data_IF_288071196784
#
_entry.id   IF_288071196784
#
_cell.length_a   1.000
_cell.length_b   1.000
_cell.length_c   1.000
_cell.angle_alpha   90.00
_cell.angle_beta   90.00
_cell.angle_gamma   90.00
#
_symmetry.space_group_name_H-M   'P 1'
#
loop_
_entity.id
_entity.type
_entity.pdbx_description
1 polymer ?
#
# COMPACT_ATOMS: atom_id res chain seq x y z
N UNK A 1 7.95 -9.38 14.82
CA UNK A 1 9.03 -8.52 14.80
C UNK A 1 7.81 -6.92 14.95
N UNK A 2 8.26 -6.11 15.66
CA UNK A 2 7.61 -4.93 16.27
C UNK A 2 7.88 -4.01 14.73
N UNK A 3 7.01 -2.84 14.79
CA UNK A 3 7.38 -2.25 13.75
C UNK A 3 8.94 -1.42 13.68
N UNK A 4 9.38 -1.09 12.39
CA UNK A 4 10.85 -0.25 12.42
C UNK A 4 10.28 0.73 12.26
N UNK A 5 11.35 1.56 13.45
CA UNK A 5 11.69 3.22 14.15
C UNK A 5 12.69 3.73 13.16
N UNK A 6 13.19 3.62 12.08
CA UNK A 6 13.91 4.00 11.28
C UNK A 6 13.44 4.60 9.78
N UNK A 7 12.36 3.95 9.32
CA UNK A 7 11.71 4.76 7.98
C UNK A 7 10.41 5.52 8.81
N UNK A 8 10.35 6.46 7.73
CA UNK A 8 9.67 7.64 8.40
C UNK A 8 8.83 7.84 6.96
N UNK A 9 9.19 7.68 5.85
CA UNK A 9 8.16 7.75 4.32
C UNK A 9 8.22 6.23 4.09
N UNK A 10 7.06 6.01 3.02
CA UNK A 10 7.07 4.76 2.59
C UNK A 10 6.55 5.25 1.06
N UNK A 11 7.10 4.62 0.04
CA UNK A 11 6.12 5.37 -1.33
C UNK A 11 5.24 3.75 -1.54
N UNK A 12 4.34 3.39 -2.14
CA UNK A 12 3.40 2.67 -2.49
C UNK A 12 3.34 3.23 -4.03
N UNK A 13 3.42 1.95 -5.07
CA UNK A 13 3.75 2.25 -6.54
C UNK A 13 2.15 1.02 -6.78
N UNK A 14 1.23 2.20 -7.43
CA UNK A 14 0.22 1.21 -7.68
C UNK A 14 0.29 0.05 -9.17
N UNK A 15 -0.38 -0.38 -9.19
CA UNK A 15 -0.27 -1.65 -10.66
C UNK A 15 -0.39 -1.13 -12.02
N UNK A 16 -1.03 0.24 -11.73
CA UNK A 16 -1.45 0.76 -13.19
C UNK A 16 -2.77 0.93 -13.70
N UNK A 17 -3.00 0.58 -14.74
CA UNK A 17 -4.69 0.21 -15.82
C UNK A 17 -5.06 -1.13 -15.34
N UNK A 18 -6.45 -1.02 -15.52
CA UNK A 18 -7.02 -2.62 -15.39
C UNK A 18 -6.76 -3.20 -16.68
N UNK A 19 -6.03 -4.26 -16.53
CA UNK A 19 -5.79 -4.88 -17.73
C UNK A 19 -6.09 -6.67 -17.35
N UNK A 20 -6.28 -7.98 -18.12
CA UNK A 20 -6.73 -9.21 -18.36
C UNK A 20 -5.28 -9.51 -17.24
N UNK A 21 -6.16 -9.86 -16.20
CA UNK A 21 -5.02 -10.77 -15.36
C UNK A 21 -4.34 -9.18 -14.21
N UNK A 22 -4.80 -8.37 -14.18
CA UNK A 22 -4.62 -7.39 -13.56
C UNK A 22 -5.36 -6.11 -13.45
N UNK A 23 -6.38 -6.55 -12.22
CA UNK A 23 -7.80 -5.80 -12.02
C UNK A 23 -7.76 -4.79 -10.48
N UNK A 24 -9.27 -4.73 -10.16
CA UNK A 24 -9.71 -4.39 -9.13
C UNK A 24 -8.83 -4.45 -7.50
N UNK A 25 -8.24 -5.98 -7.96
CA UNK A 25 -7.81 -6.62 -6.68
C UNK A 25 -6.36 -5.73 -5.68
N UNK A 26 -5.85 -5.10 -6.92
CA UNK A 26 -4.79 -3.79 -6.58
C UNK A 26 -5.19 -2.83 -5.70
N UNK A 27 -6.46 -1.95 -6.51
CA UNK A 27 -7.13 -0.94 -5.87
C UNK A 27 -7.01 -1.73 -4.34
N UNK A 28 -8.14 -2.58 -4.16
CA UNK A 28 -8.85 -3.01 -2.78
C UNK A 28 -7.78 -3.30 -1.80
N UNK A 29 -6.39 -4.20 -2.44
CA UNK A 29 -5.04 -4.40 -1.88
C UNK A 29 -4.46 -2.75 -1.37
N UNK A 30 -3.82 -2.03 -2.90
CA UNK A 30 -3.52 -0.96 -2.46
C UNK A 30 -3.80 0.71 -1.10
N UNK A 31 -5.22 0.26 -1.30
CA UNK A 31 -6.14 1.52 -0.16
C UNK A 31 -5.83 0.81 1.22
N UNK A 32 -5.74 -0.18 1.33
CA UNK A 32 -5.60 -1.34 2.26
C UNK A 32 -4.61 -0.83 2.96
N UNK A 33 -3.39 -0.86 2.43
CA UNK A 33 -1.65 -0.85 2.63
C UNK A 33 -1.89 0.66 3.04
N UNK A 34 -2.08 1.98 2.49
CA UNK A 34 -2.37 2.95 2.86
C UNK A 34 -3.24 3.11 3.81
N UNK A 35 -4.48 2.62 4.29
CA UNK A 35 -4.66 2.50 5.67
C UNK A 35 -4.47 2.79 6.19
N UNK A 36 -3.70 0.85 6.52
CA UNK A 36 -2.96 0.55 7.16
C UNK A 36 -1.35 1.12 8.29
N UNK A 37 -0.61 1.90 6.78
CA UNK A 37 0.74 2.47 7.31
C UNK A 37 0.22 3.97 7.39
N UNK A 38 -0.78 4.43 7.15
CA UNK A 38 -1.59 5.80 7.93
C UNK A 38 -2.14 5.34 9.26
N UNK A 39 -2.57 4.69 9.79
CA UNK A 39 -3.07 4.05 11.07
C UNK A 39 -1.66 3.98 12.03
N UNK A 40 -1.12 3.49 11.71
CA UNK A 40 0.59 3.73 11.86
C UNK A 40 1.44 4.35 12.60
N UNK A 41 0.94 5.84 11.22
CA UNK A 41 1.89 6.65 11.41
C UNK A 41 2.77 7.14 10.75
N UNK A 42 2.86 6.52 9.58
CA UNK A 42 3.79 6.95 8.12
C UNK A 42 3.22 8.18 7.59
#
# INVERSE_FOLDING_TARGET
MPKRTDIKKILIIGSGPIIIGQACEFDYSGTQACKILRQEGY
#
